data_IF_340916634641
#
_entry.id   IF_340916634641
#
_cell.length_a   1.000
_cell.length_b   1.000
_cell.length_c   1.000
_cell.angle_alpha   90.00
_cell.angle_beta   90.00
_cell.angle_gamma   90.00
#
_symmetry.space_group_name_H-M   'P 1'
#
loop_
_entity.id
_entity.type
_entity.pdbx_description
1 polymer ?
#
# COMPACT_ATOMS: atom_id res chain seq x y z
N UNK A 1 -8.48 -21.15 -6.41
CA UNK A 1 -7.78 -19.39 -5.91
C UNK A 1 -6.26 -19.56 -6.72
N UNK A 2 -6.60 -18.58 -7.78
CA UNK A 2 -5.30 -18.23 -8.79
C UNK A 2 -4.67 -17.65 -7.97
N UNK A 3 -3.46 -18.32 -7.58
CA UNK A 3 -2.02 -17.65 -6.40
C UNK A 3 -1.11 -16.86 -7.43
N UNK A 4 -0.70 -15.40 -6.62
CA UNK A 4 -0.09 -14.56 -7.22
C UNK A 4 1.70 -15.65 -7.13
N UNK A 5 2.24 -15.69 -8.16
CA UNK A 5 3.57 -16.13 -8.63
C UNK A 5 4.11 -15.77 -7.29
N UNK A 6 5.48 -16.70 -7.01
CA UNK A 6 6.31 -16.63 -6.15
C UNK A 6 6.98 -15.64 -6.19
N UNK A 7 7.78 -14.99 -7.50
CA UNK A 7 8.14 -14.37 -7.84
C UNK A 7 8.00 -12.85 -7.87
N UNK A 8 6.64 -12.77 -7.86
CA UNK A 8 5.99 -11.09 -7.71
C UNK A 8 5.70 -11.15 -6.28
N UNK A 9 5.78 -12.15 -5.23
CA UNK A 9 5.73 -12.33 -3.84
C UNK A 9 6.64 -11.88 -3.19
N UNK A 10 8.05 -12.34 -3.47
CA UNK A 10 8.85 -12.06 -3.44
C UNK A 10 9.36 -10.55 -3.59
N UNK A 11 9.09 -9.88 -5.12
CA UNK A 11 9.45 -8.98 -5.61
C UNK A 11 8.66 -7.71 -4.35
N UNK A 12 7.56 -7.55 -4.11
CA UNK A 12 6.67 -6.82 -3.25
C UNK A 12 7.31 -7.26 -1.94
N UNK A 13 7.63 -8.44 -1.36
CA UNK A 13 8.38 -8.16 -0.03
C UNK A 13 9.56 -7.34 -0.10
N UNK A 14 10.96 -7.64 -1.27
CA UNK A 14 12.16 -7.02 -1.56
C UNK A 14 11.60 -5.02 -1.81
N UNK A 15 10.45 -4.80 -2.63
CA UNK A 15 10.18 -3.47 -2.49
C UNK A 15 9.77 -2.72 -1.88
N UNK A 16 9.14 -3.54 -0.54
CA UNK A 16 8.74 -2.82 1.15
C UNK A 16 10.14 -2.74 1.41
N UNK A 17 11.26 -3.75 2.10
CA UNK A 17 11.78 -3.44 2.44
C UNK A 17 13.38 -2.34 1.98
N UNK A 18 13.01 -2.40 0.81
CA UNK A 18 13.57 -1.13 -0.25
C UNK A 18 12.78 0.00 0.74
N UNK A 19 11.86 0.09 0.30
CA UNK A 19 11.09 1.65 0.65
C UNK A 19 11.52 1.77 2.08
N UNK A 20 11.27 0.94 2.77
CA UNK A 20 11.16 1.34 4.76
C UNK A 20 13.19 1.81 4.61
N UNK A 21 14.19 1.41 3.84
CA UNK A 21 15.72 1.75 3.97
C UNK A 21 15.46 3.30 3.00
N UNK A 22 14.79 3.20 1.74
CA UNK A 22 15.26 4.26 1.54
C UNK A 22 14.51 5.56 2.06
N UNK A 23 13.11 5.57 2.64
CA UNK A 23 12.87 6.37 3.97
C UNK A 23 13.51 6.42 5.39
N UNK A 24 13.97 5.36 5.62
CA UNK A 24 15.14 6.08 6.60
C UNK A 24 16.14 6.88 6.19
N UNK A 25 16.73 6.79 5.32
CA UNK A 25 17.93 7.26 4.73
C UNK A 25 17.35 8.35 4.73
N UNK A 26 16.31 8.71 3.84
CA UNK A 26 16.12 10.29 3.31
C UNK A 26 15.63 11.42 4.92
N UNK A 27 15.05 10.38 5.46
CA UNK A 27 14.42 11.06 7.04
C UNK A 27 15.72 11.45 7.88
N UNK A 28 16.44 10.88 7.66
CA UNK A 28 17.85 11.36 8.13
C UNK A 28 18.52 12.33 7.58
N UNK A 29 18.59 12.08 6.29
CA UNK A 29 18.74 13.62 5.72
C UNK A 29 18.55 14.87 5.67
N UNK A 30 17.07 15.01 5.88
CA UNK A 30 15.92 15.70 6.15
C UNK A 30 16.36 16.31 7.01
N UNK A 31 16.76 15.56 8.11
CA UNK A 31 16.89 15.81 9.71
C UNK A 31 18.35 16.68 9.68
N UNK A 32 19.03 16.54 8.77
CA UNK A 32 20.45 17.02 9.28
C UNK A 32 19.52 18.88 8.32
N UNK A 33 19.63 19.04 7.51
CA UNK A 33 19.00 19.79 6.95
C UNK A 33 18.44 20.85 6.84
N UNK A 34 16.76 20.50 7.56
CA UNK A 34 16.18 20.92 8.35
C UNK A 34 15.77 21.15 9.91
N UNK A 35 15.58 23.06 10.40
CA UNK A 35 15.50 22.69 11.96
C UNK A 35 13.70 22.53 12.67
N UNK A 36 13.09 22.17 11.87
CA UNK A 36 11.98 21.57 11.91
C UNK A 36 11.66 20.31 10.90
N UNK A 37 11.60 19.22 10.91
CA UNK A 37 11.16 17.93 9.87
C UNK A 37 10.56 16.87 10.48
N UNK A 38 9.03 17.28 11.54
CA UNK A 38 8.38 16.02 11.82
C UNK A 38 7.29 15.54 11.09
N UNK A 39 6.82 16.83 10.31
CA UNK A 39 6.14 16.33 8.94
C UNK A 39 6.36 15.31 8.22
N UNK A 40 7.94 15.40 8.15
CA UNK A 40 8.02 13.87 7.50
C UNK A 40 8.03 12.42 7.47
N UNK A 41 7.55 12.09 8.48
CA UNK A 41 6.76 11.20 9.15
C UNK A 41 5.88 10.68 8.28
N UNK A 42 4.93 11.47 7.34
CA UNK A 42 4.03 11.17 6.96
C UNK A 42 4.39 10.82 5.22
N UNK A 43 5.75 10.98 4.99
CA UNK A 43 6.14 10.61 3.38
C UNK A 43 6.78 8.79 3.38
N UNK A 44 6.57 8.21 4.80
CA UNK A 44 6.98 6.68 4.57
C UNK A 44 6.13 6.07 3.64
N UNK A 45 4.78 6.18 3.72
CA UNK A 45 4.06 5.11 2.62
C UNK A 45 4.36 5.34 1.03
N UNK A 46 5.01 6.89 0.92
CA UNK A 46 5.39 7.24 -0.26
C UNK A 46 6.73 6.63 -0.95
N UNK A 47 7.67 6.63 0.22
CA UNK A 47 8.47 5.89 -0.18
C UNK A 47 8.77 4.53 -0.83
N UNK A 48 7.92 3.43 0.35
CA UNK A 48 7.52 2.28 0.32
C UNK A 48 6.56 1.76 -0.88
N UNK A 49 5.46 2.61 -1.42
CA UNK A 49 5.36 2.54 -2.60
C UNK A 49 5.82 2.67 -3.90
N UNK A 50 6.72 4.01 -4.38
CA UNK A 50 7.87 4.49 -5.10
C UNK A 50 8.41 2.85 -5.33
N UNK A 51 9.11 2.13 -4.06
CA UNK A 51 10.26 1.37 -4.30
C UNK A 51 9.66 -0.09 -4.67
N UNK A 52 8.18 0.07 -4.15
CA UNK A 52 6.95 -1.48 -4.79
C UNK A 52 7.06 -1.17 -5.97
N UNK A 53 6.53 -0.17 -6.59
CA UNK A 53 6.50 0.47 -8.08
C UNK A 53 7.46 0.04 -8.65
N UNK A 54 8.87 0.43 -8.74
CA UNK A 54 10.14 -0.26 -9.46
C UNK A 54 10.41 -1.38 -9.21
N UNK A 55 10.33 -2.08 -8.10
CA UNK A 55 10.66 -3.50 -8.39
C UNK A 55 9.40 -4.30 -8.87
N UNK A 56 8.21 -3.93 -9.02
CA UNK A 56 7.16 -4.64 -9.96
C UNK A 56 6.69 -4.27 -10.98
N UNK A 57 7.77 -3.43 -11.61
CA UNK A 57 7.63 -2.86 -12.67
C UNK A 57 7.17 -3.61 -14.44
N UNK A 58 7.90 -4.84 -14.37
CA UNK A 58 7.87 -5.88 -15.40
C UNK A 58 6.63 -6.74 -15.12
N UNK A 59 5.57 -6.62 -13.48
CA UNK A 59 4.57 -7.81 -13.15
C UNK A 59 2.94 -6.91 -12.82
N UNK A 60 3.47 -5.72 -12.93
CA UNK A 60 2.42 -4.96 -12.50
C UNK A 60 2.28 -3.82 -13.36
N UNK A 61 0.56 -2.88 -13.48
CA UNK A 61 0.37 -1.90 -13.57
C UNK A 61 -0.06 -1.07 -12.54
N UNK A 62 0.33 0.44 -12.24
CA UNK A 62 0.00 0.79 -11.20
C UNK A 62 -1.05 2.05 -12.00
N UNK A 63 -1.93 2.57 -11.67
CA UNK A 63 -2.66 3.90 -11.24
C UNK A 63 -2.32 4.54 -10.02
N UNK A 64 -2.37 5.99 -9.86
CA UNK A 64 -2.70 6.86 -8.83
C UNK A 64 -3.97 7.50 -8.52
N UNK A 65 -4.18 6.81 -7.19
CA UNK A 65 -5.76 7.52 -6.71
C UNK A 65 -5.64 8.28 -5.48
N UNK A 66 -6.97 8.89 -5.27
CA UNK A 66 -6.63 10.04 -4.41
C UNK A 66 -7.35 9.58 -2.80
N UNK A 67 -6.77 9.30 -1.81
CA UNK A 67 -6.88 9.16 -0.69
C UNK A 67 -7.71 10.70 0.51
N UNK A 68 -8.55 11.00 -0.14
CA UNK A 68 -8.92 12.58 0.57
C UNK A 68 -8.33 13.53 -0.16
N UNK A 69 -8.17 15.19 -0.04
CA UNK A 69 -7.91 16.02 -0.65
C UNK A 69 -6.45 16.48 -1.31
N UNK A 70 -5.56 15.73 -0.17
CA UNK A 70 -4.50 16.01 -0.29
C UNK A 70 -3.43 14.83 -0.10
N UNK A 71 -3.61 13.54 -0.28
CA UNK A 71 -3.34 12.25 -0.16
C UNK A 71 -3.57 11.48 -1.48
N UNK A 72 -1.86 11.29 -1.97
CA UNK A 72 -2.35 9.90 -2.91
C UNK A 72 -1.74 8.59 -2.98
N UNK A 73 -2.32 7.45 -3.02
CA UNK A 73 -1.82 6.19 -3.06
C UNK A 73 -1.89 5.67 -4.74
N UNK A 74 -1.05 4.37 -4.38
CA UNK A 74 -1.07 3.70 -5.93
C UNK A 74 -1.84 2.70 -5.44
N UNK A 75 -2.96 2.07 -6.47
CA UNK A 75 -3.16 1.21 -6.61
C UNK A 75 -2.84 0.16 -7.67
N UNK A 76 -2.23 -0.99 -7.58
CA UNK A 76 -1.34 -1.98 -8.78
C UNK A 76 -2.29 -2.94 -9.14
N UNK A 77 -2.27 -3.50 -10.04
CA UNK A 77 -2.94 -4.35 -10.67
C UNK A 77 -2.47 -5.09 -11.37
N UNK A 78 -2.95 -6.44 -11.56
CA UNK A 78 -2.00 -7.68 -12.15
C UNK A 78 -3.01 -7.98 -13.36
N UNK A 79 -2.42 -8.57 -14.46
CA UNK A 79 -2.82 -8.94 -15.37
C UNK A 79 -4.54 -8.72 -15.61
N UNK A 80 -4.13 -7.27 -16.43
CA UNK A 80 -4.99 -6.11 -17.41
C UNK A 80 -5.58 -6.41 -18.45
N UNK A 81 -5.06 -7.16 -18.79
CA UNK A 81 -5.72 -8.23 -20.22
C UNK A 81 -6.72 -9.26 -20.00
N UNK A 82 -6.66 -9.73 -18.98
CA UNK A 82 -7.88 -10.95 -18.56
C UNK A 82 -8.52 -10.23 -17.27
N UNK A 83 -10.12 -9.92 -18.23
CA UNK A 83 -11.44 -9.52 -17.79
C UNK A 83 -11.60 -10.14 -16.59
N UNK A 84 -11.58 -11.31 -16.38
CA UNK A 84 -11.76 -12.34 -15.20
C UNK A 84 -11.05 -12.52 -13.88
N UNK A 85 -9.90 -12.01 -13.90
CA UNK A 85 -9.03 -12.34 -13.19
C UNK A 85 -7.66 -10.82 -12.66
N UNK A 86 -8.57 -9.89 -12.38
CA UNK A 86 -7.15 -9.21 -12.24
C UNK A 86 -7.39 -8.57 -10.02
N UNK A 87 -6.34 -9.39 -9.96
CA UNK A 87 -5.55 -8.95 -8.29
C UNK A 87 -5.65 -7.16 -8.57
N UNK A 88 -6.50 -6.63 -7.37
CA UNK A 88 -5.87 -5.26 -7.19
C UNK A 88 -5.16 -5.42 -6.22
N UNK A 89 -4.70 -4.70 -5.65
CA UNK A 89 -3.68 -4.33 -4.21
C UNK A 89 -3.08 -3.11 -3.93
N UNK A 90 -3.46 -2.42 -2.58
CA UNK A 90 -2.97 -1.18 -1.90
C UNK A 90 -2.43 -1.89 -0.50
N UNK A 91 -1.49 -0.56 -0.53
CA UNK A 91 -0.45 -1.13 0.51
C UNK A 91 -0.61 0.07 2.01
N UNK A 92 -1.29 -0.21 2.55
CA UNK A 92 -1.76 -0.18 3.69
C UNK A 92 -0.54 -0.05 4.96
N UNK A 93 0.34 1.43 5.50
CA UNK A 93 1.18 1.22 6.71
C UNK A 93 -0.12 1.33 7.63
N UNK A 94 0.34 0.45 8.58
CA UNK A 94 -0.28 0.52 9.81
C UNK A 94 0.31 0.41 10.72
N UNK A 95 0.34 1.06 12.32
CA UNK A 95 1.21 1.29 13.21
C UNK A 95 2.35 -0.32 13.74
N UNK A 96 1.57 -1.23 13.61
CA UNK A 96 0.86 -2.99 14.41
C UNK A 96 0.44 -3.47 13.38
N UNK A 97 0.67 -4.47 13.38
CA UNK A 97 -0.21 -5.38 12.92
C UNK A 97 -1.00 -6.13 13.61
N UNK A 98 -2.66 -5.96 13.51
CA UNK A 98 -3.51 -6.73 14.24
C UNK A 98 -3.81 -7.86 13.55
N UNK A 99 -3.69 -9.21 13.99
CA UNK A 99 -4.43 -10.34 12.90
C UNK A 99 -5.89 -10.40 12.86
N UNK A 100 -6.80 -9.54 13.98
CA UNK A 100 -7.69 -9.66 14.05
C UNK A 100 -8.26 -8.90 13.07
N UNK A 101 -7.94 -7.73 12.94
CA UNK A 101 -7.83 -6.15 11.90
C UNK A 101 -7.34 -6.79 10.31
N UNK A 102 -6.67 -7.77 9.93
CA UNK A 102 -6.26 -8.18 8.43
C UNK A 102 -7.87 -8.15 7.51
N UNK A 103 -7.75 -7.53 6.76
CA UNK A 103 -8.77 -7.47 5.40
C UNK A 103 -8.31 -9.09 4.92
N UNK A 104 -9.13 -10.11 4.96
CA UNK A 104 -8.90 -11.17 4.09
C UNK A 104 -8.62 -10.92 2.44
N UNK A 105 -9.05 -9.66 1.96
CA UNK A 105 -9.19 -9.40 0.82
C UNK A 105 -11.11 -9.60 0.80
N UNK A 106 -11.90 -8.94 -0.39
CA UNK A 106 -13.08 -9.23 -0.71
C UNK A 106 -12.72 -10.18 -2.06
N UNK A 107 -13.29 -10.76 -2.33
CA UNK A 107 -13.61 -11.63 -3.68
C UNK A 107 -14.51 -10.94 -4.45
N UNK A 108 -13.88 -10.48 -5.44
CA UNK A 108 -14.87 -9.43 -6.70
C UNK A 108 -16.23 -10.56 -6.90
N UNK A 109 -16.28 -11.65 -6.51
CA UNK A 109 -17.33 -12.53 -6.95
C UNK A 109 -18.27 -12.36 -5.22
N UNK A 110 -19.53 -11.24 -5.86
CA UNK A 110 -20.66 -11.02 -4.32
C UNK A 110 -20.87 -11.82 -3.42
N UNK A 111 -20.64 -12.08 -2.68
CA UNK A 111 -21.31 -12.58 -1.59
C UNK A 111 -22.18 -11.44 -1.29
N UNK A 112 -23.65 -11.72 -1.39
CA UNK A 112 -24.90 -10.70 -1.19
C UNK A 112 -24.95 -11.02 0.88
N UNK A 113 -24.25 -11.29 1.17
CA UNK A 113 -24.32 -11.46 2.59
C UNK A 113 -23.15 -10.75 3.85
N UNK A 114 -23.05 -10.04 3.83
CA UNK A 114 -22.19 -8.96 5.04
C UNK A 114 -22.77 -7.80 5.31
N UNK A 115 -24.10 -7.75 6.44
CA UNK A 115 -24.36 -6.47 6.57
C UNK A 115 -23.28 -5.71 7.49
N UNK A 116 -22.52 -4.80 7.28
CA UNK A 116 -21.59 -4.11 7.19
C UNK A 116 -22.15 -2.70 8.67
N UNK A 117 -22.25 -4.05 9.89
CA UNK A 117 -22.26 -2.53 11.14
C UNK A 117 -20.89 -2.02 11.64
N UNK A 118 -20.62 -1.38 11.70
CA UNK A 118 -19.59 -0.09 12.60
C UNK A 118 -19.83 1.37 11.94
N UNK A 119 -20.37 1.92 12.74
CA UNK A 119 -20.47 3.28 12.68
C UNK A 119 -19.16 4.17 13.49
N UNK A 120 -19.13 5.02 12.95
CA UNK A 120 -18.52 6.09 13.56
C UNK A 120 -16.76 5.61 14.42
N UNK A 121 -15.57 6.16 13.71
CA UNK A 121 -14.27 6.55 14.56
C UNK A 121 -14.29 7.97 14.44
N UNK A 122 -14.37 8.35 15.55
CA UNK A 122 -14.03 10.07 16.00
C UNK A 122 -13.05 10.49 15.79
N UNK A 123 -12.63 11.59 14.78
CA UNK A 123 -11.55 12.24 14.96
C UNK A 123 -11.48 12.84 16.25
N UNK A 124 -10.42 12.68 16.54
CA UNK A 124 -9.45 12.97 17.70
C UNK A 124 -8.20 13.28 17.79
N UNK A 125 -8.42 14.92 17.21
CA UNK A 125 -7.36 15.77 17.23
C UNK A 125 -7.65 17.14 15.95
#
# INVERSE_FOLDING_TARGET
METIKQEVRESIVKGIIAGYKDYVNERNEVKKRMVISDAYVYTKSNHIENQVAKHLENFVKYIKENAGPSWKYLKFIFNKDEEKNNIMFILKNEDYFDEKNVSVGKSLVADKNQKSNSRKRRLSY
#
